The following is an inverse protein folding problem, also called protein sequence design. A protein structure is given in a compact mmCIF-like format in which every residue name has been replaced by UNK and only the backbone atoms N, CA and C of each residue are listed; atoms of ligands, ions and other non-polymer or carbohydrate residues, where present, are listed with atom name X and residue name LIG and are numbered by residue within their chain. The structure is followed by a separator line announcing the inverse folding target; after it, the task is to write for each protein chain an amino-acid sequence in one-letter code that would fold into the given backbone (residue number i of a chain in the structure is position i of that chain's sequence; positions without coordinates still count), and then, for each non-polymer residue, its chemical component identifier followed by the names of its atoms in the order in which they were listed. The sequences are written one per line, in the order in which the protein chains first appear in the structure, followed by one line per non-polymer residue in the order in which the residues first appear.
data_IF_975631978028
#
_entry.id   IF_975631978028
#
_cell.length_a   1.000
_cell.length_b   1.000
_cell.length_c   1.000
_cell.angle_alpha   90.00
_cell.angle_beta   90.00
_cell.angle_gamma   90.00
#
_symmetry.space_group_name_H-M   'P 1'
#
loop_
_entity.id
_entity.type
_entity.pdbx_description
1 polymer ?
#
# COMPACT_ATOMS: atom_id res chain seq x y z
N UNK A 1 9.72 19.05 -27.18
CA UNK A 1 9.62 18.50 -26.12
C UNK A 1 8.90 17.50 -26.29
N UNK A 2 8.85 15.98 -27.00
CA UNK A 2 7.46 15.24 -26.66
C UNK A 2 7.91 14.12 -25.39
N UNK A 3 7.12 14.47 -24.73
CA UNK A 3 7.06 13.98 -22.96
C UNK A 3 7.03 12.08 -23.50
N UNK A 4 7.97 11.26 -23.57
CA UNK A 4 7.78 10.38 -23.43
C UNK A 4 7.11 9.43 -22.42
N UNK A 5 5.29 9.14 -23.09
CA UNK A 5 5.17 8.18 -21.68
C UNK A 5 5.96 7.19 -21.38
N UNK A 6 5.71 7.04 -20.24
CA UNK A 6 6.24 6.21 -19.12
C UNK A 6 5.93 4.75 -19.50
N UNK A 7 6.71 3.52 -20.05
CA UNK A 7 6.32 2.54 -20.07
C UNK A 7 5.96 1.50 -18.90
N UNK A 8 4.55 1.51 -18.27
CA UNK A 8 4.35 1.16 -16.96
C UNK A 8 4.29 -0.14 -17.42
N UNK A 9 4.69 -0.71 -16.65
CA UNK A 9 4.55 -2.47 -16.72
C UNK A 9 3.77 -2.88 -15.17
N UNK A 10 2.97 -3.10 -15.47
CA UNK A 10 1.55 -4.09 -14.33
C UNK A 10 2.03 -5.52 -14.24
N UNK A 11 1.92 -5.95 -13.07
CA UNK A 11 1.99 -7.61 -12.85
C UNK A 11 0.43 -7.37 -12.15
N UNK A 12 0.46 -8.98 -11.71
CA UNK A 12 -0.68 -9.51 -11.13
C UNK A 12 -0.81 -9.58 -9.99
N UNK A 13 -0.17 -8.76 -9.10
CA UNK A 13 -0.10 -8.19 -7.78
C UNK A 13 -1.26 -6.49 -8.05
N UNK A 14 -2.33 -6.89 -7.14
CA UNK A 14 -3.51 -5.36 -6.95
C UNK A 14 -2.45 -4.16 -6.40
N UNK A 15 -1.95 -4.44 -5.67
CA UNK A 15 -1.51 -3.64 -4.26
C UNK A 15 0.05 -3.06 -5.27
N UNK A 16 1.00 -4.42 -5.77
CA UNK A 16 1.77 -3.92 -6.41
C UNK A 16 1.20 -2.68 -7.70
N UNK A 17 0.58 -2.74 -7.90
CA UNK A 17 0.14 -1.74 -9.19
C UNK A 17 -0.48 -0.70 -8.98
N UNK A 18 -1.24 -0.37 -7.85
CA UNK A 18 -1.25 0.58 -6.79
C UNK A 18 -0.16 1.54 -6.95
N UNK A 19 0.82 0.53 -5.93
CA UNK A 19 2.19 1.34 -6.01
C UNK A 19 2.86 1.48 -6.96
N UNK A 20 2.59 1.14 -8.34
CA UNK A 20 3.36 1.56 -9.18
C UNK A 20 2.62 2.66 -10.27
N UNK A 21 1.79 2.76 -9.89
CA UNK A 21 0.49 3.42 -10.62
C UNK A 21 0.48 5.20 -9.65
N UNK A 22 1.04 5.28 -8.28
CA UNK A 22 0.81 5.99 -7.55
C UNK A 22 1.66 7.24 -8.18
N UNK A 23 2.40 7.24 -8.28
CA UNK A 23 3.25 8.44 -8.70
C UNK A 23 3.24 9.14 -10.33
N UNK A 24 2.16 8.38 -10.86
CA UNK A 24 1.84 9.37 -12.26
C UNK A 24 0.31 9.58 -12.20
N UNK A 25 -0.47 9.87 -10.45
CA UNK A 25 -1.69 9.82 -10.32
C UNK A 25 -1.20 11.93 -9.81
N UNK A 26 -2.18 12.78 -9.73
CA UNK A 26 -2.39 14.23 -9.33
C UNK A 26 -2.01 13.92 -8.38
N UNK A 27 -1.41 15.63 -7.62
CA UNK A 27 -1.63 15.44 -6.12
C UNK A 27 -2.44 15.04 -4.83
N UNK A 28 -3.36 15.48 -5.51
CA UNK A 28 -4.66 15.12 -4.29
C UNK A 28 -4.89 13.04 -4.71
N UNK A 29 -4.83 13.10 -5.61
CA UNK A 29 -4.94 11.15 -5.78
C UNK A 29 -3.92 10.23 -4.78
N UNK A 30 -2.87 11.21 -5.05
CA UNK A 30 -1.52 10.33 -4.75
C UNK A 30 -2.11 10.29 -3.25
N UNK A 31 -2.06 11.81 -2.38
CA UNK A 31 -2.72 11.61 -1.02
C UNK A 31 -3.57 10.46 -0.69
N UNK A 32 -4.61 10.43 -0.99
CA UNK A 32 -5.81 9.68 -0.80
C UNK A 32 -4.68 8.16 -1.07
N UNK A 33 -4.62 7.99 -2.05
CA UNK A 33 -3.94 6.27 -2.29
C UNK A 33 -2.82 6.11 -1.03
N UNK A 34 -1.63 7.16 -0.74
CA UNK A 34 -0.83 7.19 0.50
C UNK A 34 -1.49 6.69 1.82
N UNK A 35 -2.84 7.58 2.02
CA UNK A 35 -3.55 7.42 3.14
C UNK A 35 -3.89 6.25 3.38
N UNK A 36 -4.63 5.63 2.08
CA UNK A 36 -5.64 4.08 2.50
C UNK A 36 -4.36 3.21 2.87
N UNK A 37 -3.38 3.06 1.87
CA UNK A 37 -2.11 2.41 2.40
C UNK A 37 -1.65 2.50 3.58
N UNK A 38 -1.29 3.64 4.06
CA UNK A 38 -0.85 4.04 5.39
C UNK A 38 -2.02 3.52 6.67
N UNK A 39 -3.22 3.39 6.54
CA UNK A 39 -4.27 2.93 7.16
C UNK A 39 -4.59 1.60 6.93
N UNK A 40 -4.52 1.08 6.45
CA UNK A 40 -4.24 -0.68 6.01
C UNK A 40 -2.89 -1.03 6.84
N UNK A 41 -1.70 -0.29 6.89
CA UNK A 41 -0.74 -0.89 7.15
C UNK A 41 -1.08 -0.57 9.53
N UNK A 42 -1.30 0.57 9.57
CA UNK A 42 -1.91 0.79 10.85
C UNK A 42 -3.18 -0.47 11.51
N UNK A 43 -3.96 -0.91 10.84
CA UNK A 43 -5.15 -2.07 10.79
C UNK A 43 -4.09 -3.26 11.11
N UNK A 44 -2.97 -3.10 9.90
CA UNK A 44 -2.21 -4.89 10.23
C UNK A 44 -1.56 -4.69 11.23
N UNK A 45 -0.74 -3.66 11.77
CA UNK A 45 0.05 -3.68 12.85
C UNK A 45 -0.79 -4.00 14.50
N UNK A 46 -2.52 -3.20 14.29
CA UNK A 46 -3.40 -3.59 15.39
C UNK A 46 -4.01 -5.17 14.95
N UNK A 47 -3.98 -5.97 13.71
CA UNK A 47 -4.12 -7.29 14.31
C UNK A 47 -3.35 -8.13 14.81
N UNK A 48 -1.68 -7.61 14.87
CA UNK A 48 -0.51 -8.59 15.42
C UNK A 48 0.14 -8.14 16.74
N UNK A 49 -1.15 -7.65 17.56
CA UNK A 49 -0.96 -7.73 19.33
C UNK A 49 -2.32 -8.12 19.65
N UNK A 50 -2.57 -9.29 19.69
CA UNK A 50 -3.20 -10.54 21.25
C UNK A 50 -1.94 -10.71 21.72
N UNK A 51 -2.19 -10.86 23.05
CA UNK A 51 -1.00 -11.42 24.09
C UNK A 51 -1.52 -12.96 23.98
N UNK A 52 -2.70 -13.34 23.47
CA UNK A 52 -3.33 -14.74 23.82
C UNK A 52 -3.40 -15.83 23.26
N UNK A 53 -1.59 -15.32 22.44
CA UNK A 53 -1.26 -16.58 21.91
C UNK A 53 0.61 -16.95 22.18
N UNK A 54 0.55 -15.85 22.96
CA UNK A 54 1.96 -17.08 24.23
C UNK A 54 1.80 -17.07 25.52
N UNK A 55 1.50 -18.31 25.87
CA UNK A 55 1.50 -19.25 26.96
C UNK A 55 0.08 -20.17 27.18
N UNK A 56 -0.52 -20.82 27.10
CA UNK A 56 -1.04 -21.66 27.93
C UNK A 56 0.27 -22.27 27.92
N UNK A 57 1.19 -22.27 29.33
CA UNK A 57 2.05 -22.94 30.19
C UNK A 57 2.89 -22.24 30.83
N UNK A 58 2.51 -22.19 32.16
CA UNK A 58 2.60 -21.79 33.63
C UNK A 58 2.15 -21.53 34.27
#
# INVERSE_FOLDING_TARGET
MRLQKPEIKLTNDTLENIRIMAPYLDKESQNQVYGMMFGILKTMDSVVLTPETRDKAG
#
